data_IF_414361355959
#
_entry.id   IF_414361355959
#
_cell.length_a   1.000
_cell.length_b   1.000
_cell.length_c   1.000
_cell.angle_alpha   90.00
_cell.angle_beta   90.00
_cell.angle_gamma   90.00
#
_symmetry.space_group_name_H-M   'P 1'
#
loop_
_entity.id
_entity.type
_entity.pdbx_description
1 polymer ?
#
# COMPACT_ATOMS: atom_id res chain seq x y z
N UNK A 1 11.12 14.27 18.86
CA UNK A 1 10.46 13.01 19.46
C UNK A 1 10.81 11.80 17.74
N UNK A 2 11.62 11.01 17.12
CA UNK A 2 11.17 9.77 16.90
C UNK A 2 10.50 8.49 17.69
N UNK A 3 9.42 8.39 16.77
CA UNK A 3 8.73 6.96 17.70
C UNK A 3 9.27 6.01 17.86
N UNK A 4 9.92 5.69 16.58
CA UNK A 4 11.08 4.67 16.42
C UNK A 4 12.22 5.64 16.09
N UNK A 5 13.82 4.60 16.46
CA UNK A 5 14.84 4.92 15.79
C UNK A 5 15.09 4.61 14.42
N UNK A 6 15.01 5.18 13.17
CA UNK A 6 15.77 4.44 12.33
C UNK A 6 17.12 3.67 11.56
N UNK A 7 17.25 2.70 12.54
CA UNK A 7 18.42 1.54 12.31
C UNK A 7 17.91 1.31 10.99
N UNK A 8 19.02 1.08 10.18
CA UNK A 8 19.54 0.13 8.92
C UNK A 8 18.56 -1.33 9.08
N UNK A 9 17.47 -1.24 8.25
CA UNK A 9 16.44 -2.26 8.58
C UNK A 9 17.28 -3.87 7.57
N UNK A 10 18.63 -3.12 7.21
CA UNK A 10 19.14 -4.65 6.72
C UNK A 10 20.79 -4.90 7.09
N UNK A 11 20.66 -5.58 8.24
CA UNK A 11 21.77 -6.30 9.12
C UNK A 11 22.38 -7.30 7.76
N UNK A 12 23.30 -6.97 7.03
CA UNK A 12 23.62 -8.51 6.10
C UNK A 12 25.01 -9.00 6.77
N UNK A 13 24.47 -10.09 7.36
CA UNK A 13 25.61 -10.83 8.25
C UNK A 13 25.24 -11.93 6.94
N UNK A 14 25.99 -12.46 5.76
CA UNK A 14 27.04 -13.58 5.58
C UNK A 14 27.03 -13.93 3.70
N UNK A 15 27.89 -14.05 4.05
CA UNK A 15 28.81 -14.68 2.28
C UNK A 15 29.35 -13.54 2.34
N UNK A 16 31.02 -13.93 2.00
CA UNK A 16 31.85 -13.81 1.05
C UNK A 16 31.68 -14.28 -0.28
N UNK A 17 31.78 -14.04 -1.23
CA UNK A 17 31.11 -14.68 -2.44
C UNK A 17 30.47 -13.80 -3.13
N UNK A 18 31.19 -13.75 -4.52
CA UNK A 18 31.04 -12.86 -5.58
C UNK A 18 29.14 -12.69 -6.23
N UNK A 19 28.53 -11.16 -5.84
CA UNK A 19 27.64 -11.18 -6.38
C UNK A 19 27.24 -9.81 -6.86
N UNK A 20 26.68 -9.66 -8.17
CA UNK A 20 26.90 -8.60 -8.87
C UNK A 20 26.20 -7.21 -8.12
N UNK A 21 26.68 -5.88 -7.63
CA UNK A 21 26.15 -5.26 -7.00
C UNK A 21 24.94 -4.48 -8.20
N UNK A 22 23.65 -5.25 -7.64
CA UNK A 22 22.37 -5.00 -7.93
C UNK A 22 22.39 -3.67 -7.08
N UNK A 23 22.17 -1.96 -7.92
CA UNK A 23 22.21 -0.66 -7.35
C UNK A 23 21.60 -1.20 -5.79
N UNK A 24 21.58 -0.57 -4.91
CA UNK A 24 20.52 -1.02 -3.14
C UNK A 24 19.99 0.15 -3.08
N UNK A 25 18.97 0.64 -4.02
CA UNK A 25 18.11 1.61 -3.78
C UNK A 25 17.29 1.49 -1.99
N UNK A 26 17.12 2.36 -1.34
CA UNK A 26 15.81 1.85 -0.69
C UNK A 26 14.51 1.79 -1.40
N UNK A 27 13.69 0.71 -0.44
CA UNK A 27 12.47 0.61 -0.98
C UNK A 27 11.60 2.31 -0.91
N UNK A 28 12.03 2.99 0.39
CA UNK A 28 11.49 4.42 -0.53
C UNK A 28 11.76 5.28 -1.22
N UNK A 29 13.14 5.18 -1.81
CA UNK A 29 13.57 5.94 -3.10
C UNK A 29 12.96 5.39 -4.11
N UNK A 30 12.89 3.88 -4.19
CA UNK A 30 11.92 3.57 -5.25
C UNK A 30 10.46 3.53 -5.78
N UNK A 31 10.16 3.81 -4.33
CA UNK A 31 8.24 4.10 -4.41
C UNK A 31 8.69 5.83 -4.52
N UNK A 32 9.06 6.42 -4.08
CA UNK A 32 9.32 7.76 -4.24
C UNK A 32 9.49 8.43 -5.63
N UNK A 33 10.60 7.48 -6.17
CA UNK A 33 10.72 7.62 -8.13
C UNK A 33 9.80 7.43 -8.27
N UNK A 34 9.19 6.18 -8.44
CA UNK A 34 7.36 5.90 -9.06
C UNK A 34 6.51 6.61 -8.65
N UNK A 35 6.26 7.56 -7.64
CA UNK A 35 5.36 8.85 -7.11
C UNK A 35 5.36 10.32 -7.91
N UNK A 36 7.07 10.13 -8.35
CA UNK A 36 7.48 11.21 -8.77
C UNK A 36 7.46 11.62 -10.18
N UNK A 37 6.89 10.64 -11.08
CA UNK A 37 6.51 10.46 -12.80
C UNK A 37 5.39 11.43 -12.65
N UNK A 38 5.62 12.59 -13.31
CA UNK A 38 4.41 13.44 -13.54
C UNK A 38 2.89 12.81 -14.71
N UNK A 39 3.60 11.69 -15.61
CA UNK A 39 2.63 11.58 -16.67
C UNK A 39 1.80 10.47 -16.11
N UNK A 40 2.73 9.67 -15.33
CA UNK A 40 1.42 8.55 -14.85
C UNK A 40 2.20 7.57 -13.45
N UNK A 41 1.72 8.31 -12.20
CA UNK A 41 2.34 7.87 -11.52
C UNK A 41 1.70 6.15 -11.01
N UNK A 42 0.82 6.36 -11.09
CA UNK A 42 0.04 4.63 -11.29
C UNK A 42 1.00 3.59 -11.62
N UNK A 43 0.83 4.12 -12.96
CA UNK A 43 1.74 3.01 -14.32
C UNK A 43 3.23 2.32 -13.66
N UNK A 44 3.97 3.67 -12.71
CA UNK A 44 5.43 3.61 -12.25
C UNK A 44 5.25 2.60 -11.15
N UNK A 45 4.06 2.80 -10.38
CA UNK A 45 3.76 2.55 -8.96
C UNK A 45 3.52 0.78 -9.13
N UNK A 46 3.30 0.59 -10.44
CA UNK A 46 2.31 -1.26 -10.44
C UNK A 46 3.73 -1.96 -11.18
N UNK A 47 4.96 -1.13 -11.58
CA UNK A 47 6.38 -2.09 -11.61
C UNK A 47 6.84 -2.01 -10.72
N UNK A 48 6.64 -1.72 -9.04
CA UNK A 48 7.44 -1.95 -8.24
C UNK A 48 6.67 -2.66 -6.86
N UNK A 49 5.41 -2.76 -7.66
CA UNK A 49 4.48 -3.76 -6.49
C UNK A 49 4.84 -5.04 -6.71
N UNK A 50 4.45 -6.05 -5.80
CA UNK A 50 4.61 -7.55 -5.63
C UNK A 50 3.93 -8.11 -6.64
N UNK A 51 4.51 -9.02 -7.83
CA UNK A 51 3.57 -9.02 -8.23
C UNK A 51 2.98 -10.46 -8.01
N UNK A 52 3.32 -10.94 -6.72
CA UNK A 52 2.11 -12.06 -5.76
C UNK A 52 1.08 -11.31 -5.05
N UNK A 53 0.71 -9.95 -4.95
CA UNK A 53 -0.51 -8.98 -5.10
C UNK A 53 -1.43 -9.36 -5.98
N UNK A 54 -2.39 -10.79 -5.76
CA UNK A 54 -2.68 -10.66 -6.30
C UNK A 54 -4.54 -10.23 -6.19
N UNK A 55 -4.98 -9.65 -4.85
CA UNK A 55 -6.35 -8.93 -4.67
C UNK A 55 -6.07 -7.25 -4.09
N UNK A 56 -5.82 -6.46 -4.50
CA UNK A 56 -6.10 -5.44 -4.73
C UNK A 56 -6.82 -3.80 -5.31
N UNK A 57 -6.97 -2.84 -5.17
CA UNK A 57 -7.91 -2.21 -5.55
C UNK A 57 -6.24 -0.87 -5.71
N UNK A 58 -6.79 -0.55 -7.33
CA UNK A 58 -5.62 0.48 -8.00
C UNK A 58 -5.78 1.59 -7.30
N UNK A 59 -7.11 2.11 -6.63
CA UNK A 59 -7.18 3.11 -5.81
C UNK A 59 -6.48 3.41 -4.38
N UNK A 60 -7.24 2.32 -3.46
CA UNK A 60 -6.49 2.17 -3.03
C UNK A 60 -5.18 2.10 -2.53
N UNK A 61 -4.90 1.30 -3.37
CA UNK A 61 -3.05 1.34 -3.46
C UNK A 61 -2.63 2.72 -3.78
N UNK A 62 -2.82 3.11 -4.53
CA UNK A 62 -2.74 4.57 -4.98
C UNK A 62 -2.76 5.58 -3.87
N UNK A 63 -3.77 5.74 -2.98
CA UNK A 63 -3.73 6.53 -1.66
C UNK A 63 -2.64 5.92 -0.86
N UNK A 64 -2.88 4.57 -0.46
CA UNK A 64 -1.73 4.10 0.43
C UNK A 64 0.01 4.72 -0.19
N UNK A 65 -0.06 4.63 -1.18
CA UNK A 65 1.71 4.98 -1.95
C UNK A 65 1.76 6.81 -1.70
N UNK A 66 0.66 7.51 -1.63
CA UNK A 66 0.62 8.75 -1.23
C UNK A 66 0.93 8.90 -0.06
N UNK A 67 -0.02 8.04 0.95
CA UNK A 67 -0.27 8.42 2.57
C UNK A 67 1.49 7.72 3.12
N UNK A 68 2.34 6.63 2.69
CA UNK A 68 3.59 6.41 2.63
C UNK A 68 4.46 7.50 2.20
N UNK A 69 4.04 8.28 1.11
CA UNK A 69 5.38 9.47 0.86
C UNK A 69 5.06 10.39 1.76
N UNK A 70 3.98 11.05 2.10
CA UNK A 70 3.77 11.58 3.33
C UNK A 70 3.73 11.67 4.79
N UNK A 71 4.26 10.41 5.28
CA UNK A 71 5.11 9.61 5.98
C UNK A 71 6.28 9.48 6.33
N UNK A 72 7.11 9.61 4.81
CA UNK A 72 8.30 9.96 4.79
C UNK A 72 9.13 10.89 4.37
N UNK A 73 8.22 11.86 4.09
CA UNK A 73 9.00 13.78 3.72
C UNK A 73 10.23 14.04 4.80
N UNK A 74 11.02 14.51 4.07
CA UNK A 74 11.89 14.88 4.57
C UNK A 74 12.03 16.14 5.32
N UNK A 75 11.23 17.06 4.70
CA UNK A 75 10.49 17.89 6.59
C UNK A 75 9.30 17.03 7.25
N UNK A 76 10.32 17.24 8.50
CA UNK A 76 9.01 16.36 9.73
C UNK A 76 8.29 17.64 10.29
N UNK A 77 8.22 18.48 9.48
CA UNK A 77 6.46 19.10 10.02
C UNK A 77 5.62 19.08 8.75
N UNK A 78 6.05 17.90 7.64
CA UNK A 78 4.75 17.83 6.83
C UNK A 78 4.41 16.58 6.98
N UNK A 79 5.22 15.37 8.07
CA UNK A 79 4.75 14.03 8.55
C UNK A 79 3.53 14.41 8.76
N UNK A 80 2.23 13.79 8.81
CA UNK A 80 1.01 13.20 9.22
C UNK A 80 1.68 12.90 10.95
N UNK A 81 0.71 13.20 11.79
CA UNK A 81 0.35 12.73 13.15
C UNK A 81 -0.20 11.65 12.89
N UNK A 82 0.03 10.56 13.96
CA UNK A 82 -0.72 9.49 13.91
C UNK A 82 -2.30 9.53 13.75
N UNK A 83 -2.88 10.38 14.23
CA UNK A 83 -4.26 10.50 14.11
C UNK A 83 -4.77 10.56 12.65
N UNK A 84 -3.88 11.71 12.13
CA UNK A 84 -4.30 11.84 10.20
C UNK A 84 -3.79 10.65 9.71
N UNK A 85 -2.81 9.84 10.20
CA UNK A 85 -2.25 8.46 9.64
C UNK A 85 -3.89 7.48 9.95
N UNK A 86 -4.61 6.99 11.06
CA UNK A 86 -5.33 6.65 11.18
C UNK A 86 -6.91 6.65 10.00
N UNK A 87 -6.72 7.63 10.07
CA UNK A 87 -8.25 8.69 9.75
C UNK A 87 -8.15 8.82 8.28
N UNK A 88 -6.62 8.71 7.80
CA UNK A 88 -6.82 8.42 6.02
C UNK A 88 -7.00 7.06 5.77
N UNK A 89 -6.19 6.48 6.80
CA UNK A 89 -6.27 4.56 6.31
C UNK A 89 -7.89 4.23 6.16
N UNK A 90 -8.68 5.01 7.10
CA UNK A 90 -9.73 4.61 7.61
C UNK A 90 -10.65 4.93 6.13
N UNK A 91 -10.44 6.06 5.99
CA UNK A 91 -11.39 6.22 4.47
C UNK A 91 -10.45 6.08 3.33
N UNK A 92 -9.48 4.90 3.05
CA UNK A 92 -8.98 4.12 2.16
C UNK A 92 -9.75 2.77 1.88
N UNK A 93 -10.08 2.17 3.55
CA UNK A 93 -10.46 1.09 3.72
C UNK A 93 -12.50 1.50 3.45
N UNK A 94 -13.07 2.68 3.75
CA UNK A 94 -14.29 2.83 3.25
C UNK A 94 -14.48 3.27 1.93
N UNK A 95 -13.52 3.33 1.00
CA UNK A 95 -13.27 3.26 -0.58
C UNK A 95 -13.37 2.12 -1.07
N UNK A 96 -12.32 1.22 -0.24
CA UNK A 96 -12.80 0.17 -0.75
C UNK A 96 -13.65 -1.17 -0.70
N UNK A 97 -14.28 -0.95 0.45
CA UNK A 97 -15.21 -1.96 0.28
C UNK A 97 -16.89 -1.05 -0.60
N UNK A 98 -16.87 0.42 -0.59
CA UNK A 98 -18.01 0.57 -1.68
C UNK A 98 -17.74 0.53 -2.78
N UNK A 99 -16.68 0.57 -3.79
CA UNK A 99 -16.10 -0.42 -4.67
C UNK A 99 -16.47 -1.50 -4.96
N UNK A 100 -16.51 -2.11 -4.07
CA UNK A 100 -17.15 -3.35 -4.19
C UNK A 100 -18.76 -3.80 -4.42
N UNK A 101 -19.30 -2.68 -3.62
CA UNK A 101 -20.43 -2.61 -3.67
C UNK A 101 -20.92 -2.44 -5.24
N UNK A 102 -20.30 -1.72 -5.79
CA UNK A 102 -20.97 -1.63 -7.01
C UNK A 102 -20.38 -2.42 -8.37
N UNK A 103 -19.30 -3.56 -8.21
CA UNK A 103 -19.41 -4.82 -8.85
C UNK A 103 -20.58 -5.38 -8.93
N UNK A 104 -21.81 -5.72 -10.23
CA UNK A 104 -23.06 -6.03 -10.32
C UNK A 104 -22.48 -7.64 -9.89
N UNK A 105 -20.86 -8.15 -9.78
CA UNK A 105 -20.99 -9.26 -10.23
C UNK A 105 -21.23 -9.78 -8.43
N UNK A 106 -20.32 -9.13 -7.25
CA UNK A 106 -20.44 -9.57 -5.85
C UNK A 106 -22.00 -9.03 -5.25
N UNK A 107 -22.70 -8.35 -5.77
CA UNK A 107 -24.10 -8.28 -5.35
C UNK A 107 -24.44 -9.73 -5.45
N UNK A 108 -24.44 -10.50 -6.38
CA UNK A 108 -25.10 -12.02 -6.32
C UNK A 108 -24.67 -12.97 -5.49
N UNK A 109 -23.29 -13.11 -5.50
CA UNK A 109 -22.59 -13.67 -4.11
C UNK A 109 -23.63 -13.33 -2.69
N UNK A 110 -23.50 -12.32 -2.28
CA UNK A 110 -24.18 -11.78 -1.09
C UNK A 110 -25.52 -12.13 -0.90
N UNK A 111 -26.31 -11.70 -1.80
CA UNK A 111 -27.57 -12.14 -1.73
C UNK A 111 -27.82 -13.73 -1.38
N UNK A 112 -26.84 -15.03 -2.30
CA UNK A 112 -27.13 -15.93 -2.11
C UNK A 112 -26.38 -16.25 -0.90
N UNK A 113 -25.57 -16.06 0.44
CA UNK A 113 -25.23 -15.97 0.98
C UNK A 113 -25.85 -15.88 2.47
N UNK A 114 -26.64 -14.73 2.25
CA UNK A 114 -28.05 -14.41 3.19
C UNK A 114 -29.15 -15.55 3.44
N UNK A 115 -29.72 -15.45 2.05
CA UNK A 115 -30.21 -16.91 1.89
C UNK A 115 -30.51 -17.73 2.38
N UNK A 116 -28.83 -18.98 2.53
CA UNK A 116 -28.78 -19.65 3.20
C UNK A 116 -28.69 -19.94 4.57
N UNK A 117 -29.07 -18.71 5.49
CA UNK A 117 -29.10 -18.61 6.43
C UNK A 117 -30.60 -18.03 7.66
N UNK A 118 -31.39 -18.82 6.04
CA UNK A 118 -32.95 -18.57 7.31
C UNK A 118 -33.77 -19.78 7.05
N UNK A 119 -33.18 -21.41 6.40
CA UNK A 119 -33.55 -22.36 6.56
C UNK A 119 -32.90 -23.49 7.15
N UNK A 120 -33.50 -23.37 8.54
CA UNK A 120 -33.40 -24.97 8.79
C UNK A 120 -34.61 -24.60 10.18
N UNK A 121 -35.31 -25.97 10.29
CA UNK A 121 -36.79 -26.30 11.10
C UNK A 121 -36.84 -25.70 12.54
#
# INVERSE_FOLDING_TARGET
MELLTGQPALNRNAGSGTVQYTEHRSLVDLMLSALGDDDNPLLELTKVIDPNLVKYHKDSLFQMAILSKDCVDDDWKRRPDMGKVVLRLSYILACTIQGEAKDPDHRYLTLLANDSSQQTP
#
